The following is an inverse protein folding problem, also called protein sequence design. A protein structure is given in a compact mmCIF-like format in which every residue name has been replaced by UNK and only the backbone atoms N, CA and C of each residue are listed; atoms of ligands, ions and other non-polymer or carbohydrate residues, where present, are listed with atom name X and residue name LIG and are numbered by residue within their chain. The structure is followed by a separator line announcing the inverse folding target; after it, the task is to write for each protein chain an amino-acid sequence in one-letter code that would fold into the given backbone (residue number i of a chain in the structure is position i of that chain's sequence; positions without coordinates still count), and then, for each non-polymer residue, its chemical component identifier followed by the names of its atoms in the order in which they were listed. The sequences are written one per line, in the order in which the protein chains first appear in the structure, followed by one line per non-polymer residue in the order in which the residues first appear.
data_IF_115402641501
#
_entry.id   IF_115402641501
#
_cell.length_a   1.000
_cell.length_b   1.000
_cell.length_c   1.000
_cell.angle_alpha   90.00
_cell.angle_beta   90.00
_cell.angle_gamma   90.00
#
_symmetry.space_group_name_H-M   'P 1'
#
loop_
_entity.id
_entity.type
_entity.pdbx_description
1 polymer ?
#
# COMPACT_ATOMS: atom_id res chain seq x y z
N UNK A 1 -14.10 -2.71 -4.50
CA UNK A 1 -14.40 -3.22 -5.51
C UNK A 1 -15.67 -3.54 -5.46
N UNK A 2 -16.85 -3.17 -6.50
CA UNK A 2 -18.11 -3.96 -6.49
C UNK A 2 -18.17 -4.89 -7.61
N UNK A 3 -19.32 -5.81 -7.39
CA UNK A 3 -19.49 -6.60 -8.24
C UNK A 3 -21.48 -7.15 -8.89
N UNK A 4 -21.29 -7.00 -10.06
CA UNK A 4 -22.52 -7.40 -9.96
C UNK A 4 -22.73 -8.85 -10.53
N UNK A 5 -23.44 -9.99 -9.94
CA UNK A 5 -23.86 -11.36 -9.88
C UNK A 5 -25.13 -11.03 -10.52
N UNK A 6 -25.16 -12.28 -11.15
CA UNK A 6 -26.27 -13.27 -12.04
C UNK A 6 -26.10 -14.55 -11.55
N UNK A 7 -26.88 -15.96 -12.17
CA UNK A 7 -26.50 -16.96 -12.32
C UNK A 7 -25.77 -17.14 -13.09
N UNK A 8 -24.58 -16.93 -13.83
CA UNK A 8 -23.81 -16.86 -14.77
C UNK A 8 -22.86 -16.19 -14.13
N UNK A 9 -22.73 -15.91 -13.07
CA UNK A 9 -21.36 -15.57 -11.95
C UNK A 9 -21.11 -14.01 -12.10
N UNK A 10 -20.21 -13.88 -11.41
CA UNK A 10 -19.97 -12.09 -11.15
C UNK A 10 -19.13 -11.78 -11.62
N UNK A 11 -19.33 -10.29 -12.70
CA UNK A 11 -18.16 -9.53 -12.85
C UNK A 11 -18.24 -8.32 -12.64
N UNK A 12 -17.05 -8.03 -12.12
CA UNK A 12 -16.61 -6.31 -11.43
C UNK A 12 -17.22 -5.52 -12.29
N UNK A 13 -18.12 -4.29 -11.61
CA UNK A 13 -19.01 -3.27 -11.96
C UNK A 13 -18.13 -1.82 -11.38
N UNK A 14 -18.21 -1.18 -12.14
CA UNK A 14 -17.85 0.79 -11.76
C UNK A 14 -19.29 1.13 -11.22
N UNK A 15 -19.05 1.49 -9.86
CA UNK A 15 -20.13 2.37 -9.24
C UNK A 15 -19.97 3.38 -9.06
N UNK A 16 -21.07 4.22 -8.77
CA UNK A 16 -21.13 5.46 -9.00
C UNK A 16 -20.62 6.13 -7.28
N UNK A 17 -19.97 6.86 -6.97
CA UNK A 17 -19.21 7.31 -5.52
C UNK A 17 -20.49 8.25 -4.00
N UNK A 18 -21.34 8.23 -5.21
CA UNK A 18 -22.54 8.09 -4.26
C UNK A 18 -23.58 6.80 -3.74
N UNK A 19 -23.01 5.99 -4.90
CA UNK A 19 -23.68 4.42 -4.66
C UNK A 19 -22.21 3.39 -3.81
N UNK A 20 -21.52 4.22 -3.30
CA UNK A 20 -20.18 3.48 -3.14
C UNK A 20 -20.75 2.94 -1.48
N UNK A 21 -20.13 1.83 -1.01
CA UNK A 21 -20.33 1.97 0.67
C UNK A 21 -19.28 2.97 0.71
N UNK A 22 -19.48 3.70 1.97
CA UNK A 22 -18.81 4.55 2.49
C UNK A 22 -17.85 4.49 3.82
N UNK A 23 -16.66 4.54 3.74
CA UNK A 23 -15.77 4.04 4.69
C UNK A 23 -16.35 4.82 6.10
N UNK A 24 -16.54 3.12 6.77
CA UNK A 24 -17.24 3.41 8.14
C UNK A 24 -16.61 4.57 8.94
N UNK A 25 -14.96 4.71 9.15
CA UNK A 25 -14.41 5.78 9.89
C UNK A 25 -14.87 6.89 10.02
N UNK A 26 -15.48 7.48 8.45
CA UNK A 26 -15.93 8.31 8.47
C UNK A 26 -17.52 8.90 9.19
N UNK A 27 -18.02 7.99 9.76
CA UNK A 27 -19.78 7.98 10.06
C UNK A 27 -19.18 8.00 11.91
N UNK A 28 -17.72 7.98 12.00
CA UNK A 28 -17.06 8.37 13.46
C UNK A 28 -17.58 9.51 14.30
N UNK A 29 -18.25 9.95 15.39
CA UNK A 29 -18.58 11.14 15.91
C UNK A 29 -17.02 11.93 15.83
N UNK A 30 -15.90 11.41 16.00
CA UNK A 30 -14.67 12.16 16.58
C UNK A 30 -13.90 11.16 15.72
N UNK A 31 -12.42 11.60 15.55
CA UNK A 31 -11.15 10.64 14.75
C UNK A 31 -11.71 10.01 14.00
N UNK A 32 -12.39 10.58 12.52
CA UNK A 32 -13.42 10.56 11.76
C UNK A 32 -12.27 10.97 10.39
N UNK A 33 -11.07 11.46 10.66
CA UNK A 33 -10.85 11.94 9.76
C UNK A 33 -9.67 11.11 8.79
N UNK A 34 -9.09 9.82 9.43
CA UNK A 34 -8.33 8.83 8.49
C UNK A 34 -8.22 7.43 10.17
N UNK A 35 -7.13 6.95 9.34
CA UNK A 35 -6.18 6.27 10.38
C UNK A 35 -4.88 6.46 10.35
N UNK A 36 -4.18 5.29 11.08
CA UNK A 36 -2.57 5.05 11.24
C UNK A 36 -2.60 4.01 11.06
N UNK A 37 -1.68 3.01 10.80
CA UNK A 37 -1.48 1.56 10.99
C UNK A 37 0.24 1.54 11.74
N UNK A 38 0.79 1.42 12.06
CA UNK A 38 2.08 1.11 13.14
C UNK A 38 2.32 -0.69 13.18
N UNK A 39 3.10 -1.05 12.40
CA UNK A 39 4.16 -2.28 12.67
C UNK A 39 5.40 -2.04 13.73
N UNK A 40 6.10 -3.32 13.68
CA UNK A 40 7.20 -3.69 14.90
C UNK A 40 7.96 -3.79 13.35
N UNK A 41 9.07 -3.69 13.25
CA UNK A 41 10.54 -4.08 12.20
C UNK A 41 9.79 -5.84 12.41
N UNK A 42 9.96 -6.04 10.80
CA UNK A 42 10.07 -7.92 10.79
C UNK A 42 11.38 -7.90 9.87
N UNK A 43 11.86 -9.08 10.68
CA UNK A 43 13.38 -8.92 9.69
C UNK A 43 13.33 -10.26 8.37
N UNK A 44 14.05 -10.02 7.83
CA UNK A 44 14.88 -10.95 6.01
C UNK A 44 14.03 -12.17 6.36
N UNK A 45 13.87 -12.74 7.15
CA UNK A 45 13.84 -14.19 7.47
C UNK A 45 12.43 -14.64 7.90
N UNK A 46 11.47 -13.69 7.81
CA UNK A 46 9.80 -13.53 8.68
C UNK A 46 9.56 -13.72 10.00
N UNK A 47 8.32 -13.37 10.13
CA UNK A 47 7.95 -13.93 11.22
C UNK A 47 6.72 -14.96 11.66
N UNK A 48 6.46 -15.65 12.05
CA UNK A 48 5.42 -16.39 12.54
C UNK A 48 3.54 -15.43 12.88
N UNK A 49 4.16 -14.68 13.19
CA UNK A 49 3.03 -13.34 13.63
C UNK A 49 3.86 -12.07 13.82
N UNK A 50 2.94 -11.09 13.29
CA UNK A 50 3.49 -9.66 13.40
C UNK A 50 1.79 -8.98 13.86
N UNK A 51 2.29 -8.25 15.09
CA UNK A 51 1.70 -7.27 15.83
C UNK A 51 1.45 -5.56 15.45
N UNK A 52 0.70 -4.82 14.93
CA UNK A 52 0.82 -3.82 14.58
C UNK A 52 -0.38 -3.13 15.55
N UNK A 53 -0.47 -1.87 15.88
CA UNK A 53 -1.45 -0.98 16.03
C UNK A 53 -2.21 -0.25 14.89
N UNK A 54 -3.80 -0.41 15.15
CA UNK A 54 -4.46 0.78 14.29
C UNK A 54 -5.31 1.47 14.99
N UNK A 55 -4.91 3.34 14.56
CA UNK A 55 -5.61 4.20 15.33
C UNK A 55 -6.20 4.94 14.38
N UNK A 56 -7.26 5.23 14.79
CA UNK A 56 -8.09 5.85 13.70
C UNK A 56 -8.36 7.66 14.55
N UNK A 57 -8.39 8.42 13.17
CA UNK A 57 -7.92 9.85 13.22
C UNK A 57 -6.55 10.12 13.00
N UNK A 58 -6.18 11.29 12.59
CA UNK A 58 -4.85 12.01 12.67
C UNK A 58 -5.21 13.15 13.21
N UNK A 59 -4.15 13.39 13.65
CA UNK A 59 -4.25 14.80 14.43
C UNK A 59 -5.60 15.43 15.72
N UNK A 60 -6.20 14.21 15.71
CA UNK A 60 -7.21 14.02 16.37
C UNK A 60 -7.28 14.15 17.98
N UNK A 61 -6.00 13.44 18.44
CA UNK A 61 -6.06 12.78 19.84
C UNK A 61 -4.74 12.98 19.99
N UNK A 62 -3.79 13.30 21.53
CA UNK A 62 -2.02 13.36 21.50
C UNK A 62 -1.82 11.79 20.87
N UNK A 63 -2.13 10.93 20.60
CA UNK A 63 -1.55 9.95 19.90
C UNK A 63 -1.71 9.52 18.53
N UNK A 64 -2.07 10.42 17.54
CA UNK A 64 -2.22 10.13 16.65
C UNK A 64 -1.79 11.59 16.12
N UNK A 65 -0.95 12.29 16.41
CA UNK A 65 -0.23 13.14 15.37
C UNK A 65 0.41 12.77 14.17
N UNK A 66 1.20 13.18 13.44
CA UNK A 66 1.57 12.95 11.75
C UNK A 66 2.90 13.00 12.54
N UNK A 67 3.10 13.56 13.56
CA UNK A 67 4.47 13.98 13.87
C UNK A 67 5.48 14.35 12.65
N UNK A 68 6.76 13.67 12.15
CA UNK A 68 7.81 13.59 11.17
C UNK A 68 7.48 13.28 9.52
N UNK A 69 6.05 12.59 9.43
CA UNK A 69 5.51 12.11 8.46
C UNK A 69 5.81 12.69 7.27
N UNK A 70 5.64 12.10 6.30
CA UNK A 70 5.98 12.77 5.21
C UNK A 70 4.74 12.62 4.83
N UNK A 71 3.77 14.20 4.05
CA UNK A 71 2.40 14.23 3.81
C UNK A 71 2.89 13.74 1.82
N UNK A 72 1.94 12.70 1.52
CA UNK A 72 1.65 12.19 -0.03
C UNK A 72 0.88 12.67 -0.33
N UNK A 73 0.22 13.56 -1.04
CA UNK A 73 -1.17 14.19 -2.13
C UNK A 73 -1.85 12.70 -2.90
N UNK A 74 -2.62 12.29 -2.80
CA UNK A 74 -3.01 11.26 -3.62
C UNK A 74 -4.19 11.75 -5.02
N UNK A 75 -4.57 11.28 -5.78
CA UNK A 75 -5.40 11.69 -6.90
C UNK A 75 -6.85 11.16 -6.32
N UNK A 76 -7.88 12.20 -5.84
CA UNK A 76 -9.01 12.08 -5.36
C UNK A 76 -10.21 11.61 -6.53
N UNK A 77 -9.75 11.65 -8.24
CA UNK A 77 -10.36 10.62 -9.12
C UNK A 77 -9.55 10.68 -10.59
N UNK A 78 -10.41 10.52 -11.72
CA UNK A 78 -9.97 10.02 -12.59
C UNK A 78 -9.32 8.66 -12.92
N UNK A 79 -8.16 8.56 -13.49
CA UNK A 79 -7.88 6.63 -14.05
C UNK A 79 -7.41 6.09 -12.97
N UNK A 80 -6.46 6.81 -11.39
CA UNK A 80 -5.79 6.01 -11.03
C UNK A 80 -6.35 7.09 -9.72
N UNK A 81 -7.40 6.83 -9.15
CA UNK A 81 -7.70 7.33 -7.72
C UNK A 81 -7.36 6.63 -6.79
N UNK A 82 -6.92 7.45 -5.44
CA UNK A 82 -6.08 6.98 -4.54
C UNK A 82 -4.72 6.75 -4.83
N UNK A 83 -4.19 6.72 -5.82
CA UNK A 83 -2.52 6.85 -6.12
C UNK A 83 -1.78 8.36 -6.20
N UNK A 84 -0.90 8.32 -5.86
CA UNK A 84 0.66 9.30 -6.31
C UNK A 84 1.41 8.42 -7.58
N UNK A 85 2.44 9.17 -7.48
CA UNK A 85 3.77 9.10 -8.46
C UNK A 85 4.84 7.80 -8.06
N UNK A 86 5.08 6.87 -8.34
CA UNK A 86 6.13 6.24 -8.08
C UNK A 86 7.04 5.92 -9.18
N UNK A 87 8.37 6.61 -9.02
CA UNK A 87 9.23 6.75 -9.80
C UNK A 87 10.23 5.19 -9.93
N UNK A 88 10.48 4.27 -10.71
CA UNK A 88 11.32 3.49 -11.23
C UNK A 88 12.38 3.27 -11.84
N UNK A 89 13.56 2.74 -12.36
CA UNK A 89 14.10 2.87 -13.25
C UNK A 89 14.08 4.50 -14.27
N UNK A 90 13.62 5.19 -13.89
CA UNK A 90 13.10 6.50 -14.75
C UNK A 90 12.06 6.76 -15.01
N UNK A 91 11.23 5.41 -14.97
CA UNK A 91 10.13 5.47 -16.00
C UNK A 91 8.80 5.83 -14.45
N UNK A 92 7.63 6.66 -14.87
CA UNK A 92 6.54 6.78 -13.70
C UNK A 92 5.63 5.32 -13.52
N UNK A 93 5.24 5.50 -12.49
CA UNK A 93 3.44 4.71 -12.42
C UNK A 93 3.13 5.30 -11.37
N UNK A 94 1.56 4.77 -11.52
CA UNK A 94 1.18 4.99 -10.44
C UNK A 94 1.30 3.95 -10.07
N UNK A 95 1.31 4.91 -8.09
CA UNK A 95 1.82 4.25 -6.69
C UNK A 95 0.81 4.32 -5.87
N UNK A 96 -0.08 2.96 -4.79
CA UNK A 96 -0.75 3.01 -4.15
C UNK A 96 -0.57 2.07 -2.77
N UNK A 97 -0.65 1.99 -1.72
CA UNK A 97 -0.21 1.64 -0.20
C UNK A 97 -1.60 0.68 0.16
N UNK A 98 -1.68 -0.20 0.57
CA UNK A 98 -2.64 -1.14 0.99
C UNK A 98 -2.31 -2.20 2.10
N UNK A 99 -2.81 -1.96 3.31
CA UNK A 99 -2.50 -3.11 4.50
C UNK A 99 -3.26 -4.24 4.25
N UNK A 100 -4.10 -4.46 3.16
CA UNK A 100 -4.81 -5.63 2.91
C UNK A 100 -4.21 -6.14 1.52
N UNK A 101 -3.13 -5.69 1.35
CA UNK A 101 -2.17 -6.91 0.12
C UNK A 101 -1.25 -6.97 1.23
N UNK A 102 -0.57 -8.86 0.88
CA UNK A 102 0.30 -9.53 1.80
C UNK A 102 1.70 -9.30 1.54
N UNK A 103 1.70 -8.54 0.20
CA UNK A 103 3.49 -8.70 -0.55
C UNK A 103 2.98 -7.02 -1.19
N UNK A 104 4.22 -6.50 -1.44
CA UNK A 104 4.91 -5.84 -2.80
C UNK A 104 4.60 -5.93 -4.03
N UNK A 105 3.40 -5.43 -4.95
CA UNK A 105 3.08 -5.55 -5.78
C UNK A 105 3.90 -4.76 -6.88
N UNK A 106 4.82 -4.98 -7.85
CA UNK A 106 4.90 -4.39 -8.68
C UNK A 106 5.91 -4.67 -10.25
N UNK A 107 4.99 -3.81 -11.11
CA UNK A 107 5.55 -4.28 -12.52
C UNK A 107 5.50 -5.55 -13.09
N UNK A 108 5.82 -6.12 -13.99
CA UNK A 108 5.67 -7.23 -14.72
C UNK A 108 7.47 -7.82 -14.68
N UNK A 109 8.12 -9.29 -14.72
CA UNK A 109 9.10 -9.95 -14.72
C UNK A 109 9.48 -9.26 -15.77
N UNK A 110 9.32 -8.91 -16.89
CA UNK A 110 9.83 -8.17 -18.25
C UNK A 110 10.54 -6.86 -18.08
N UNK A 111 10.29 -6.46 -16.82
CA UNK A 111 10.33 -4.76 -16.42
C UNK A 111 11.33 -4.69 -15.38
N UNK A 112 11.20 -5.74 -14.39
CA UNK A 112 11.80 -5.81 -13.54
C UNK A 112 13.44 -6.94 -13.78
N UNK A 113 13.32 -7.57 -15.00
CA UNK A 113 14.10 -9.05 -14.81
C UNK A 113 14.40 -9.85 -13.50
N UNK A 114 13.45 -10.12 -12.97
CA UNK A 114 12.74 -10.77 -11.54
C UNK A 114 12.15 -11.83 -11.97
N UNK A 115 12.65 -13.57 -12.05
CA UNK A 115 11.97 -13.93 -12.42
C UNK A 115 10.71 -14.55 -12.00
N UNK A 116 8.90 -14.64 -11.84
CA UNK A 116 8.27 -15.32 -10.97
C UNK A 116 8.44 -16.46 -10.87
N UNK A 117 8.09 -16.63 -9.32
CA UNK A 117 8.09 -18.09 -8.44
C UNK A 117 7.09 -18.98 -9.44
N UNK A 118 7.72 -20.39 -10.17
CA UNK A 118 6.92 -21.20 -10.43
C UNK A 118 5.64 -21.59 -9.70
N UNK A 119 5.52 -22.03 -8.05
CA UNK A 119 4.44 -22.46 -7.15
C UNK A 119 3.63 -20.79 -6.57
N UNK A 120 4.29 -20.12 -5.83
CA UNK A 120 3.61 -19.52 -5.32
C UNK A 120 3.23 -18.02 -5.92
N UNK A 121 3.92 -17.85 -7.47
CA UNK A 121 3.64 -16.28 -8.03
C UNK A 121 4.09 -15.25 -7.49
N UNK A 122 4.96 -15.20 -6.39
CA UNK A 122 5.55 -14.13 -6.14
C UNK A 122 6.99 -13.99 -7.12
N UNK A 123 8.07 -13.04 -7.01
CA UNK A 123 8.76 -13.48 -7.33
C UNK A 123 10.23 -13.81 -6.77
N UNK A 124 11.23 -14.86 -7.50
CA UNK A 124 11.92 -15.47 -6.86
C UNK A 124 13.40 -15.16 -8.01
N UNK A 125 14.49 -14.24 -7.43
CA UNK A 125 15.51 -13.81 -7.75
C UNK A 125 16.50 -14.67 -7.16
N UNK A 126 17.69 -15.08 -7.50
CA UNK A 126 18.91 -16.25 -7.49
C UNK A 126 19.13 -15.60 -6.30
N UNK A 127 19.10 -14.07 -5.47
CA UNK A 127 19.58 -13.44 -4.62
C UNK A 127 19.06 -12.41 -4.25
N UNK A 128 19.10 -11.94 -3.05
CA UNK A 128 17.92 -10.84 -2.80
C UNK A 128 18.57 -9.68 -3.49
N UNK A 129 17.42 -9.07 -3.74
CA UNK A 129 17.64 -7.49 -4.84
C UNK A 129 16.77 -6.42 -3.90
N UNK A 130 17.61 -5.36 -3.78
CA UNK A 130 17.22 -3.71 -3.51
C UNK A 130 16.57 -3.27 -4.42
N UNK A 131 15.00 -2.81 -4.25
CA UNK A 131 14.32 -2.07 -5.16
C UNK A 131 14.41 -0.73 -4.22
N UNK A 132 14.53 0.42 -5.15
CA UNK A 132 14.42 1.65 -4.63
C UNK A 132 13.20 2.59 -5.78
N UNK A 133 12.34 2.90 -5.11
CA UNK A 133 11.62 3.67 -6.02
C UNK A 133 11.52 5.35 -5.33
N UNK A 134 11.46 6.32 -6.21
CA UNK A 134 10.78 7.42 -5.59
C UNK A 134 9.12 7.85 -5.87
N UNK A 135 8.73 8.02 -4.52
CA UNK A 135 7.39 8.51 -4.25
C UNK A 135 6.99 9.98 -4.44
N UNK A 136 6.12 10.45 -5.20
CA UNK A 136 6.31 11.66 -5.28
C UNK A 136 4.45 12.00 -5.72
N UNK A 137 3.95 12.68 -4.25
CA UNK A 137 2.47 13.06 -4.01
C UNK A 137 1.95 14.48 -5.19
N UNK A 138 0.81 14.28 -4.73
CA UNK A 138 0.06 14.99 -6.07
C UNK A 138 0.11 16.75 -5.38
N UNK A 139 0.44 17.02 -4.16
CA UNK A 139 1.07 17.96 -3.75
C UNK A 139 2.85 18.49 -3.88
N UNK A 140 3.56 17.06 -4.61
CA UNK A 140 4.84 17.90 -5.22
C UNK A 140 5.54 17.11 -3.87
N UNK A 141 5.14 16.84 -2.96
CA UNK A 141 6.31 16.14 -1.82
C UNK A 141 6.98 14.75 -2.35
N UNK A 142 8.13 14.98 -2.17
CA UNK A 142 8.44 13.56 -2.79
C UNK A 142 9.82 12.45 -1.72
N UNK A 143 10.08 11.25 -2.12
CA UNK A 143 10.92 10.45 -1.30
C UNK A 143 11.30 9.70 -1.58
N UNK A 144 12.51 8.81 -1.10
CA UNK A 144 12.69 7.45 -2.02
C UNK A 144 12.67 6.21 -0.66
N UNK A 145 11.67 5.45 -0.96
CA UNK A 145 11.83 4.24 -0.62
C UNK A 145 12.34 3.19 -1.15
N UNK A 146 12.94 2.30 -0.56
CA UNK A 146 14.08 1.60 -0.90
C UNK A 146 13.15 -0.29 -0.06
N UNK A 147 13.36 -1.54 -0.70
CA UNK A 147 12.26 -2.45 0.10
C UNK A 147 13.27 -3.51 -0.59
N UNK A 148 13.57 -5.10 0.14
CA UNK A 148 14.15 -5.79 -0.40
C UNK A 148 13.12 -7.15 -1.12
N UNK A 149 13.84 -7.73 -2.44
CA UNK A 149 12.35 -8.76 -2.98
C UNK A 149 13.35 -9.69 -2.64
N UNK A 150 12.86 -10.71 -2.21
CA UNK A 150 14.25 -12.15 -1.71
C UNK A 150 13.05 -13.08 -2.59
N UNK A 151 13.34 -14.63 -3.00
CA UNK A 151 12.99 -15.68 -2.82
C UNK A 151 11.59 -16.20 -2.48
N UNK A 152 10.66 -15.66 -2.80
CA UNK A 152 9.13 -16.00 -2.44
C UNK A 152 8.56 -17.45 -2.72
N UNK A 153 8.75 -18.13 -2.97
CA UNK A 153 8.97 -19.94 -2.70
C UNK A 153 9.70 -20.07 -1.56
N UNK A 154 11.42 -19.71 -1.58
CA UNK A 154 11.68 -20.28 -0.41
C UNK A 154 11.00 -19.62 1.06
N UNK A 155 10.35 -18.30 0.80
CA UNK A 155 9.93 -17.27 1.82
C UNK A 155 8.57 -17.88 2.34
N UNK A 156 7.55 -18.54 1.73
CA UNK A 156 6.27 -19.11 1.76
C UNK A 156 6.61 -20.94 2.57
N UNK A 157 7.71 -21.31 2.20
CA UNK A 157 8.17 -22.57 2.56
C UNK A 157 8.63 -22.46 3.89
N UNK A 158 9.27 -21.24 4.14
CA UNK A 158 9.71 -20.99 5.41
C UNK A 158 8.56 -21.42 6.88
N UNK A 159 7.48 -21.53 6.41
CA UNK A 159 6.48 -21.32 7.84
C UNK A 159 5.89 -20.18 8.51
N UNK A 160 6.62 -19.21 8.13
CA UNK A 160 6.28 -17.92 8.65
C UNK A 160 5.62 -17.12 7.79
N UNK A 161 4.67 -16.29 8.56
CA UNK A 161 3.46 -15.60 8.23
C UNK A 161 3.81 -13.89 7.60
N UNK A 162 4.60 -13.65 8.23
CA UNK A 162 4.90 -11.68 8.08
C UNK A 162 6.34 -11.67 7.44
N UNK A 163 6.35 -11.12 6.31
CA UNK A 163 7.54 -11.09 5.58
C UNK A 163 8.05 -9.40 5.23
N UNK A 164 9.00 -8.84 5.51
CA UNK A 164 9.27 -7.68 5.10
C UNK A 164 9.98 -7.20 3.73
N UNK A 165 10.31 -8.79 2.73
CA UNK A 165 10.63 -8.76 1.69
C UNK A 165 10.02 -9.42 0.79
N UNK A 166 9.02 -9.87 0.83
CA UNK A 166 7.80 -10.48 0.12
C UNK A 166 7.93 -9.19 -1.00
N UNK A 167 8.02 -9.62 -2.42
CA UNK A 167 7.02 -9.01 -3.41
C UNK A 167 6.89 -9.98 -4.21
N UNK A 168 5.72 -9.11 -5.36
CA UNK A 168 5.46 -10.11 -6.54
C UNK A 168 4.76 -8.99 -7.65
N UNK A 169 4.66 -10.09 -9.10
CA UNK A 169 4.29 -9.25 -10.05
C UNK A 169 3.30 -8.35 -10.54
N UNK A 170 3.11 -7.88 -10.80
CA UNK A 170 1.72 -7.01 -10.94
C UNK A 170 1.26 -6.41 -9.58
N UNK A 171 0.88 -4.45 -10.25
CA UNK A 171 0.77 -3.39 -9.49
C UNK A 171 -0.38 -3.08 -9.31
N UNK A 172 -1.31 -3.95 -9.36
CA UNK A 172 -2.71 -3.68 -8.72
C UNK A 172 -3.29 -3.46 -9.69
N UNK A 173 -4.54 -2.66 -9.81
CA UNK A 173 -5.74 -2.46 -10.93
C UNK A 173 -5.20 -1.22 -11.88
N UNK A 174 -4.02 -0.80 -11.87
CA UNK A 174 -3.44 0.26 -12.45
C UNK A 174 -2.02 -0.08 -13.06
N UNK A 175 -1.96 -1.38 -13.22
CA UNK A 175 -0.37 -1.82 -13.46
C UNK A 175 0.61 -1.47 -12.75
N UNK A 176 0.94 -0.69 -11.79
CA UNK A 176 1.78 0.34 -10.78
C UNK A 176 1.93 -0.28 -9.93
N UNK A 177 2.48 0.56 -8.83
CA UNK A 177 3.20 -0.41 -7.80
C UNK A 177 2.17 0.02 -6.80
N UNK A 178 1.98 -1.45 -6.07
CA UNK A 178 1.30 -1.50 -4.54
C UNK A 178 2.18 -1.84 -3.30
N UNK A 179 2.24 -1.13 -2.83
CA UNK A 179 3.12 -1.18 -1.13
C UNK A 179 1.54 -2.13 -0.52
N UNK A 180 2.65 -2.90 0.29
CA UNK A 180 1.89 -3.87 1.11
C UNK A 180 2.04 -4.27 2.13
N UNK A 181 2.09 -4.82 3.14
CA UNK A 181 2.18 -5.43 4.28
C UNK A 181 3.86 -5.10 4.95
N UNK A 182 4.23 -5.78 3.93
CA UNK A 182 6.38 -5.49 4.04
C UNK A 182 6.38 -4.02 3.82
N UNK A 183 5.52 -3.23 3.57
CA UNK A 183 5.87 -1.78 3.74
C UNK A 183 5.78 -1.28 4.97
N UNK A 184 4.91 -1.45 5.90
CA UNK A 184 4.03 -0.85 6.84
C UNK A 184 5.22 -1.96 8.00
N UNK A 185 5.76 -2.77 7.47
CA UNK A 185 6.70 -2.88 8.90
C UNK A 185 8.24 -2.46 9.23
N UNK A 186 8.12 -2.09 10.54
CA UNK A 186 8.52 -0.77 10.94
C UNK A 186 8.62 0.42 10.46
N UNK A 187 6.92 0.80 10.49
CA UNK A 187 6.92 2.44 9.95
C UNK A 187 5.69 2.31 10.66
N UNK A 188 5.10 3.75 10.66
CA UNK A 188 3.73 3.87 10.63
C UNK A 188 3.14 5.16 9.96
N UNK A 189 1.93 4.24 8.85
CA UNK A 189 1.58 4.79 7.87
C UNK A 189 0.54 5.94 8.07
N UNK A 190 -0.06 6.53 7.79
CA UNK A 190 -1.35 7.20 7.88
C UNK A 190 -1.82 7.13 6.49
N UNK A 191 -3.50 7.38 6.61
CA UNK A 191 -4.48 7.30 5.88
C UNK A 191 -4.97 8.74 5.56
N UNK A 192 -5.52 9.10 4.91
CA UNK A 192 -6.25 10.39 5.14
C UNK A 192 -7.80 10.18 4.06
N UNK A 193 -8.85 10.71 5.07
CA UNK A 193 -10.51 9.93 4.30
C UNK A 193 -10.29 11.08 3.37
N UNK A 194 -10.78 11.63 1.74
CA UNK A 194 -10.93 12.27 1.11
C UNK A 194 -12.09 13.23 1.27
N UNK A 195 -11.68 14.85 1.21
CA UNK A 195 -12.35 15.96 1.54
C UNK A 195 -12.50 16.13 3.46
N UNK A 196 -11.84 14.93 3.69
CA UNK A 196 -11.39 15.53 5.74
C UNK A 196 -10.14 16.30 5.79
N UNK A 197 -10.17 17.65 6.87
CA UNK A 197 -9.21 17.79 7.07
C UNK A 197 -8.50 17.10 8.22
N UNK A 198 -6.84 17.73 8.12
CA UNK A 198 -6.40 17.28 9.20
C UNK A 198 -5.34 18.06 9.38
N UNK A 199 -4.19 17.77 10.30
CA UNK A 199 -2.42 18.93 10.29
C UNK A 199 -1.87 18.27 9.34
N UNK A 200 -1.68 17.25 7.70
CA UNK A 200 -1.66 17.49 6.97
C UNK A 200 -1.61 18.06 5.67
N UNK A 201 -3.24 18.33 6.06
CA UNK A 201 -3.80 18.87 4.98
C UNK A 201 -5.10 18.17 4.76
N UNK A 202 -5.94 18.56 3.89
CA UNK A 202 -7.12 17.93 3.03
C UNK A 202 -6.77 16.90 2.57
N UNK A 203 -7.50 15.48 3.33
CA UNK A 203 -7.33 14.08 2.48
C UNK A 203 -7.72 14.05 0.94
N UNK A 204 -7.49 13.14 0.42
CA UNK A 204 -6.95 12.33 0.46
C UNK A 204 -5.49 12.08 0.65
N UNK A 205 -4.82 11.61 1.40
CA UNK A 205 -3.52 11.46 1.33
C UNK A 205 -3.10 9.99 1.81
N UNK A 206 -1.99 9.44 1.49
CA UNK A 206 -0.73 9.07 2.40
C UNK A 206 0.13 9.64 3.25
N UNK A 207 0.53 9.48 4.64
CA UNK A 207 1.72 9.87 5.43
C UNK A 207 2.53 8.63 6.04
N UNK A 208 3.90 8.61 6.04
CA UNK A 208 4.53 7.74 6.20
C UNK A 208 6.49 8.64 6.78
#
# INVERSE_FOLDING_TARGET
MYFSCSLGGCSSILVATNQQVTNPVSAFPNDNNGSQIAFPPVFSGGSATAQGTLIFGIGTQPNNGLLTATVYGVSASGLNPGSFVSTFNGSAYPGSISSGANANYFLSPSITNYPACATSGFYCPSSDQTVSVTNTGTNGSSGTVSFTVSNGDSLVSSGNFAFSNLAGPGGGRTGGLLFGLPFFYGRTVFTAINGASTPGGMGPYFAY
#
